data_IF_658921375314
#
_entry.id   IF_658921375314
#
_cell.length_a   1.000
_cell.length_b   1.000
_cell.length_c   1.000
_cell.angle_alpha   90.00
_cell.angle_beta   90.00
_cell.angle_gamma   90.00
#
_symmetry.space_group_name_H-M   'P 1'
#
loop_
_entity.id
_entity.type
_entity.pdbx_description
1 polymer ?
#
# COMPACT_ATOMS: atom_id res chain seq x y z
N UNK A 1 25.04 -55.35 15.15
CA UNK A 1 26.00 -54.11 15.44
C UNK A 1 25.64 -53.07 14.23
N UNK A 2 24.85 -51.86 15.48
CA UNK A 2 24.25 -51.09 14.68
C UNK A 2 25.15 -49.73 15.50
N UNK A 3 25.63 -49.44 14.21
CA UNK A 3 26.34 -47.89 14.25
C UNK A 3 25.86 -47.25 14.64
N UNK A 4 25.57 -46.14 15.62
CA UNK A 4 24.95 -45.08 15.83
C UNK A 4 26.34 -43.97 15.97
N UNK A 5 26.30 -42.36 14.86
CA UNK A 5 26.37 -41.75 14.57
C UNK A 5 26.39 -40.32 15.33
N UNK A 6 27.30 -40.20 16.11
CA UNK A 6 27.35 -39.03 16.74
C UNK A 6 27.46 -37.76 15.85
N UNK A 7 27.09 -36.94 15.45
CA UNK A 7 27.31 -35.88 15.16
C UNK A 7 27.58 -35.03 16.35
N UNK A 8 29.08 -33.69 16.10
CA UNK A 8 29.45 -32.80 16.82
C UNK A 8 28.20 -31.58 17.18
N UNK A 9 27.98 -31.69 18.79
CA UNK A 9 27.51 -30.14 18.71
C UNK A 9 28.14 -29.29 18.53
N UNK A 10 28.08 -28.23 17.69
CA UNK A 10 28.81 -27.05 17.82
C UNK A 10 28.24 -25.96 18.59
N UNK A 11 29.20 -25.75 19.56
CA UNK A 11 28.32 -24.76 20.75
C UNK A 11 28.69 -23.39 19.71
N UNK A 12 27.52 -22.81 19.80
CA UNK A 12 27.53 -21.34 19.41
C UNK A 12 27.09 -20.61 20.35
N UNK A 13 28.49 -20.08 21.01
CA UNK A 13 29.28 -19.25 21.57
C UNK A 13 27.56 -17.99 21.36
N UNK A 14 27.72 -17.53 22.31
CA UNK A 14 26.26 -16.40 22.43
C UNK A 14 27.82 -15.05 23.01
N UNK A 15 27.92 -14.86 21.75
CA UNK A 15 28.94 -13.30 21.57
C UNK A 15 27.76 -12.71 21.90
N UNK A 16 27.75 -11.84 23.10
CA UNK A 16 27.11 -10.55 23.69
C UNK A 16 27.99 -9.19 23.53
N UNK A 17 27.74 -9.17 22.23
CA UNK A 17 27.81 -7.80 21.76
C UNK A 17 27.63 -6.69 22.43
N UNK A 18 28.19 -6.40 23.54
CA UNK A 18 28.08 -4.99 24.09
C UNK A 18 28.14 -4.08 23.17
N UNK A 19 26.82 -3.26 22.78
CA UNK A 19 26.90 -2.28 22.12
C UNK A 19 27.37 -1.00 22.26
N UNK A 20 28.70 -0.56 22.81
CA UNK A 20 28.53 0.96 23.17
C UNK A 20 29.41 1.66 22.00
N UNK A 21 28.87 2.74 21.87
CA UNK A 21 29.31 3.84 21.23
C UNK A 21 29.95 3.57 19.94
N UNK A 22 29.09 3.09 18.86
CA UNK A 22 28.78 3.65 17.43
C UNK A 22 27.49 4.31 17.34
N UNK A 23 27.57 5.74 17.00
CA UNK A 23 26.77 6.74 16.49
C UNK A 23 25.77 6.22 16.42
N UNK A 24 24.63 6.06 17.06
CA UNK A 24 22.96 5.61 16.59
C UNK A 24 22.93 6.43 15.15
N UNK A 25 22.58 6.05 14.43
CA UNK A 25 21.72 6.58 13.17
C UNK A 25 20.60 7.40 13.71
N UNK A 26 20.07 8.50 13.77
CA UNK A 26 19.02 8.92 14.52
C UNK A 26 17.64 8.92 13.13
N UNK A 27 16.68 9.08 13.73
CA UNK A 27 15.63 9.51 12.48
C UNK A 27 15.35 10.74 12.63
N UNK A 28 15.64 11.35 10.91
CA UNK A 28 15.24 12.83 10.85
C UNK A 28 13.93 12.95 10.07
N UNK A 29 13.44 14.31 10.50
CA UNK A 29 12.19 14.53 9.59
C UNK A 29 12.35 16.31 9.40
N UNK A 30 11.71 16.25 7.96
CA UNK A 30 12.03 17.54 7.10
C UNK A 30 10.60 17.46 6.91
N UNK A 31 10.28 18.60 7.16
CA UNK A 31 8.79 19.23 6.20
C UNK A 31 9.61 19.89 5.13
N UNK A 32 8.61 19.25 3.70
CA UNK A 32 8.96 19.86 2.70
C UNK A 32 7.64 20.53 1.55
N UNK A 33 6.93 20.06 2.35
CA UNK A 33 5.54 20.89 1.78
C UNK A 33 4.87 21.34 3.18
N UNK A 34 3.61 22.31 3.04
CA UNK A 34 2.68 22.54 4.34
C UNK A 34 1.61 23.11 3.63
N UNK A 35 0.65 22.72 2.10
CA UNK A 35 0.07 22.89 1.76
C UNK A 35 -1.25 22.10 1.30
N UNK A 36 -0.74 20.88 2.34
CA UNK A 36 -1.39 19.49 1.90
C UNK A 36 -2.53 19.41 2.21
N UNK A 37 -3.58 18.53 1.05
CA UNK A 37 -4.95 18.77 1.50
C UNK A 37 -5.14 17.62 2.25
N UNK A 38 -6.52 17.12 2.69
CA UNK A 38 -6.91 16.85 4.20
C UNK A 38 -7.19 15.00 2.80
N UNK A 39 -6.97 14.20 3.89
CA UNK A 39 -7.05 13.45 3.30
C UNK A 39 -6.56 12.43 1.61
N UNK A 40 -5.22 13.05 1.24
CA UNK A 40 -4.49 13.01 0.23
C UNK A 40 -3.86 11.60 0.45
N UNK A 41 -4.09 10.89 0.84
CA UNK A 41 -3.16 9.80 1.63
C UNK A 41 -4.58 8.19 2.26
N UNK A 42 -5.36 7.86 1.11
CA UNK A 42 -6.04 7.17 1.76
C UNK A 42 -5.41 5.87 1.23
N UNK A 43 -4.11 5.20 0.39
CA UNK A 43 -4.02 4.33 0.30
C UNK A 43 -2.33 4.25 0.79
N UNK A 44 -1.57 3.31 1.53
CA UNK A 44 0.12 2.97 1.32
C UNK A 44 0.05 2.32 -0.61
N UNK A 45 0.36 3.45 -1.40
CA UNK A 45 0.75 3.14 -2.74
C UNK A 45 2.05 3.91 -3.23
N UNK A 46 2.40 3.84 -3.83
CA UNK A 46 4.10 4.19 -4.41
C UNK A 46 4.14 5.69 -4.62
N UNK A 47 4.05 6.43 -3.68
CA UNK A 47 4.16 8.30 -3.43
C UNK A 47 5.46 8.65 -3.62
N UNK A 48 6.44 8.06 -4.03
CA UNK A 48 8.01 8.24 -4.45
C UNK A 48 8.92 6.98 -4.65
N UNK A 49 9.83 7.70 -5.24
CA UNK A 49 10.78 6.44 -6.11
C UNK A 49 12.69 7.57 -5.94
N UNK A 50 13.68 6.83 -5.23
CA UNK A 50 14.72 6.95 -5.72
C UNK A 50 15.32 6.77 -6.95
N UNK A 51 15.70 7.65 -7.89
CA UNK A 51 16.26 7.47 -9.32
C UNK A 51 17.75 7.24 -9.07
N UNK A 52 18.28 6.12 -8.98
CA UNK A 52 19.75 6.00 -8.60
C UNK A 52 20.67 6.45 -9.49
N UNK A 53 20.12 6.75 -10.79
CA UNK A 53 21.29 7.35 -12.58
C UNK A 53 20.96 8.63 -11.69
N UNK A 54 20.44 9.60 -11.32
CA UNK A 54 20.56 10.67 -10.74
C UNK A 54 20.84 11.12 -9.89
N UNK A 55 20.61 10.34 -8.89
CA UNK A 55 21.21 10.41 -7.34
C UNK A 55 19.84 11.42 -6.63
N UNK A 56 18.43 11.38 -7.28
CA UNK A 56 17.52 12.53 -6.71
C UNK A 56 16.19 11.31 -6.43
N UNK A 57 15.63 11.42 -5.31
CA UNK A 57 14.26 10.94 -4.69
C UNK A 57 13.47 12.21 -5.29
N UNK A 58 12.17 11.78 -6.09
CA UNK A 58 11.22 11.64 -6.40
C UNK A 58 9.92 11.74 -5.64
N UNK A 59 9.13 12.70 -5.24
CA UNK A 59 7.74 12.46 -4.32
C UNK A 59 6.60 13.21 -5.00
N UNK A 60 5.46 12.75 -4.52
CA UNK A 60 4.29 13.59 -5.33
C UNK A 60 3.81 13.56 -3.94
N UNK A 61 2.44 14.60 -4.04
CA UNK A 61 1.20 14.19 -3.00
C UNK A 61 0.13 15.66 -3.59
N UNK A 62 -1.01 15.32 -2.95
CA UNK A 62 -2.35 16.32 -3.25
C UNK A 62 -1.96 17.57 -2.39
N UNK A 63 -1.84 18.77 -2.90
CA UNK A 63 -2.32 19.84 -2.32
C UNK A 63 -3.36 20.56 -2.46
N UNK A 64 -3.57 21.98 -2.24
CA UNK A 64 -4.59 23.13 -2.33
C UNK A 64 -5.49 22.46 -3.43
N UNK A 65 -6.74 22.44 -3.80
CA UNK A 65 -7.82 21.81 -4.56
C UNK A 65 -7.48 20.34 -4.76
N UNK A 66 -6.79 19.54 -4.01
CA UNK A 66 -6.09 18.73 -4.41
C UNK A 66 -5.09 18.64 -5.60
N UNK A 67 -4.65 19.22 -6.27
CA UNK A 67 -3.95 19.90 -7.22
C UNK A 67 -2.50 18.73 -6.67
N UNK A 68 -2.09 17.80 -8.00
CA UNK A 68 -1.12 17.28 -7.92
C UNK A 68 0.21 17.66 -7.59
N UNK A 69 1.04 17.79 -7.29
CA UNK A 69 2.34 17.94 -7.25
C UNK A 69 3.80 16.81 -7.10
N UNK A 70 5.01 16.95 -7.73
CA UNK A 70 6.04 16.58 -7.63
C UNK A 70 7.05 17.28 -7.12
N UNK A 71 8.13 16.96 -6.38
CA UNK A 71 9.09 17.23 -5.91
C UNK A 71 10.55 16.47 -5.94
N UNK A 72 10.78 17.07 -5.82
CA UNK A 72 13.18 16.36 -5.92
C UNK A 72 13.73 16.58 -4.96
N UNK A 73 14.55 15.74 -3.96
CA UNK A 73 15.52 15.89 -3.39
C UNK A 73 16.96 14.81 -4.02
N UNK A 74 17.66 16.06 -3.87
CA UNK A 74 19.18 15.69 -4.80
C UNK A 74 20.09 15.40 -3.91
N UNK A 75 20.64 14.10 -3.63
CA UNK A 75 21.23 13.87 -2.42
C UNK A 75 22.89 14.37 -2.53
N UNK A 76 22.94 14.90 -4.06
CA UNK A 76 24.63 15.52 -4.30
C UNK A 76 24.51 16.78 -3.37
N UNK A 77 23.32 17.36 -3.14
CA UNK A 77 23.59 18.90 -2.87
C UNK A 77 22.55 18.80 -1.40
N UNK A 78 22.43 17.77 -1.41
CA UNK A 78 21.31 17.75 0.24
C UNK A 78 20.32 18.79 0.33
N UNK A 79 19.45 19.39 -1.00
CA UNK A 79 18.21 20.65 -1.42
C UNK A 79 17.26 19.55 -2.30
N UNK A 80 16.01 20.13 -1.52
CA UNK A 80 14.67 19.88 -2.22
C UNK A 80 14.49 20.86 -3.27
N UNK A 81 13.72 20.92 -4.10
CA UNK A 81 13.72 21.66 -5.19
C UNK A 81 12.27 22.35 -5.01
N UNK A 82 11.99 23.41 -5.83
CA UNK A 82 10.66 23.55 -5.40
C UNK A 82 9.31 22.94 -6.24
N UNK A 83 8.00 23.03 -5.31
CA UNK A 83 7.14 21.60 -5.54
C UNK A 83 6.94 22.31 -7.27
N UNK A 84 6.66 21.38 -8.04
CA UNK A 84 5.90 21.51 -9.34
C UNK A 84 4.37 20.73 -9.11
N UNK A 85 3.67 21.98 -9.51
CA UNK A 85 2.14 21.37 -9.88
C UNK A 85 1.82 20.74 -10.82
N UNK A 86 1.50 19.67 -11.70
CA UNK A 86 1.49 19.07 -12.59
C UNK A 86 -0.43 18.32 -12.60
N UNK A 87 -0.76 18.73 -12.32
CA UNK A 87 -2.38 18.81 -12.84
C UNK A 87 -3.07 19.05 -11.69
N UNK A 88 -4.48 19.78 -11.84
CA UNK A 88 -5.33 19.97 -11.50
C UNK A 88 -6.20 18.71 -10.81
N UNK A 89 -6.14 19.03 -9.30
CA UNK A 89 -7.07 18.01 -8.55
C UNK A 89 -8.65 18.46 -9.15
N UNK A 90 -9.62 17.64 -7.74
CA UNK A 90 -10.69 17.92 -7.70
C UNK A 90 -11.43 17.24 -6.37
N UNK A 91 -12.70 17.84 -5.63
CA UNK A 91 -12.78 17.94 -4.60
C UNK A 91 -13.11 16.45 -4.17
N UNK A 92 -12.28 15.77 -3.59
CA UNK A 92 -12.83 14.75 -3.33
C UNK A 92 -11.09 13.77 -3.24
N UNK A 93 -11.34 13.37 -1.89
CA UNK A 93 -9.86 12.64 -1.21
C UNK A 93 -9.97 11.33 -1.47
N UNK A 94 -10.08 10.80 -2.58
CA UNK A 94 -9.19 9.89 -3.17
C UNK A 94 -8.61 10.10 -4.34
N UNK A 95 -8.15 12.03 -4.75
CA UNK A 95 -8.03 11.93 -5.90
C UNK A 95 -6.03 12.19 -5.60
N UNK A 96 -5.92 11.38 -4.63
CA UNK A 96 -4.06 11.83 -4.47
C UNK A 96 -3.75 10.49 -4.97
N UNK A 97 -1.95 11.72 -5.78
CA UNK A 97 -1.29 10.70 -6.93
C UNK A 97 -0.54 9.45 -6.26
N UNK A 98 -0.44 8.51 -7.58
CA UNK A 98 1.14 7.57 -7.36
C UNK A 98 2.15 7.68 -8.11
N UNK A 99 2.97 7.42 -7.74
CA UNK A 99 4.27 7.40 -8.67
C UNK A 99 5.04 6.02 -9.03
N UNK A 100 4.89 5.67 -10.50
CA UNK A 100 6.24 5.11 -10.85
C UNK A 100 7.48 5.77 -11.87
N UNK A 101 8.37 4.47 -11.63
CA UNK A 101 9.36 5.57 -12.75
C UNK A 101 9.51 4.23 -13.75
N UNK A 102 9.62 5.05 -14.77
CA UNK A 102 9.16 4.04 -16.16
C UNK A 102 11.07 3.82 -16.65
N UNK A 103 10.68 2.17 -17.05
CA UNK A 103 12.48 2.06 -17.35
C UNK A 103 13.32 3.03 -18.47
N UNK A 104 12.55 4.11 -19.11
CA UNK A 104 13.09 4.27 -20.09
C UNK A 104 13.64 6.26 -19.06
N UNK A 105 13.27 6.30 -17.86
CA UNK A 105 13.46 7.34 -16.96
C UNK A 105 12.54 8.23 -16.60
N UNK A 106 11.77 8.35 -17.33
CA UNK A 106 9.84 9.51 -17.13
C UNK A 106 9.26 8.95 -16.02
N UNK A 107 8.83 9.93 -15.00
CA UNK A 107 7.92 9.30 -13.99
C UNK A 107 6.38 9.62 -14.50
N UNK A 108 5.63 8.81 -13.85
CA UNK A 108 4.37 8.33 -14.53
C UNK A 108 3.56 8.46 -13.09
N UNK A 109 2.63 8.84 -13.04
CA UNK A 109 1.86 9.70 -12.17
C UNK A 109 0.57 9.60 -12.37
N UNK A 110 0.02 8.36 -11.60
CA UNK A 110 -1.91 8.01 -11.61
C UNK A 110 -2.31 8.54 -10.38
N UNK A 111 -3.28 9.46 -11.47
CA UNK A 111 -4.19 10.50 -10.55
C UNK A 111 -5.64 11.04 -10.35
N UNK A 112 -6.45 11.36 -9.27
CA UNK A 112 -7.66 11.48 -9.85
C UNK A 112 -8.90 11.33 -10.31
N UNK A 113 -8.67 9.48 -9.61
CA UNK A 113 -9.58 8.93 -10.07
C UNK A 113 -10.20 8.60 -8.29
N UNK A 114 -11.13 8.75 -8.97
CA UNK A 114 -12.30 8.18 -7.74
C UNK A 114 -13.81 8.27 -8.68
N UNK A 115 -14.20 7.19 -9.29
CA UNK A 115 -15.22 6.42 -10.17
C UNK A 115 -15.44 7.52 -11.24
N UNK A 116 -14.41 7.56 -11.64
CA UNK A 116 -13.62 8.73 -12.96
C UNK A 116 -12.58 7.54 -14.14
N UNK A 117 -12.43 8.34 -15.24
CA UNK A 117 -11.74 7.60 -16.57
C UNK A 117 -9.75 7.56 -15.18
N UNK A 118 -9.90 6.43 -15.69
CA UNK A 118 -8.16 6.46 -15.45
C UNK A 118 -7.08 7.03 -16.01
N UNK A 119 -6.32 7.88 -15.81
CA UNK A 119 -5.75 8.92 -16.25
C UNK A 119 -4.30 8.84 -15.43
N UNK A 120 -3.43 8.93 -16.41
CA UNK A 120 -1.90 9.40 -16.04
C UNK A 120 -1.15 10.33 -16.42
N UNK A 121 -0.41 11.06 -15.49
CA UNK A 121 0.90 11.93 -16.44
C UNK A 121 1.55 11.71 -16.35
N UNK A 122 2.80 12.11 -17.14
CA UNK A 122 4.19 11.76 -17.67
C UNK A 122 5.30 12.66 -17.92
N UNK A 123 6.00 12.71 -17.20
CA UNK A 123 7.05 13.68 -17.20
C UNK A 123 7.71 14.29 -18.35
N UNK A 124 7.97 15.28 -18.84
CA UNK A 124 8.41 15.78 -19.81
C UNK A 124 9.67 14.93 -20.43
N UNK A 125 10.63 14.94 -19.44
CA UNK A 125 12.09 14.83 -19.35
C UNK A 125 12.21 13.30 -18.54
N UNK A 126 12.99 12.67 -18.84
CA UNK A 126 13.07 11.20 -17.92
C UNK A 126 14.48 12.03 -17.04
N UNK A 127 14.28 11.32 -16.13
CA UNK A 127 14.88 11.57 -14.86
C UNK A 127 14.41 13.02 -14.00
N UNK A 128 13.59 13.71 -14.71
CA UNK A 128 13.42 15.01 -14.23
C UNK A 128 11.71 14.87 -13.32
N UNK A 129 11.32 16.15 -12.17
CA UNK A 129 10.22 16.11 -12.05
C UNK A 129 9.77 17.83 -12.81
N UNK A 130 10.83 18.43 -13.53
CA UNK A 130 10.14 19.31 -13.77
C UNK A 130 9.68 20.00 -15.08
N UNK A 131 8.56 21.02 -15.35
CA UNK A 131 8.14 21.34 -16.86
C UNK A 131 6.81 21.07 -16.74
N UNK A 132 5.98 20.73 -18.37
CA UNK A 132 4.90 20.87 -18.11
C UNK A 132 4.51 19.20 -18.58
N UNK A 133 3.64 18.35 -17.60
CA UNK A 133 3.83 17.12 -17.83
C UNK A 133 2.13 17.09 -18.54
N UNK A 134 2.45 15.77 -19.44
CA UNK A 134 1.58 15.55 -20.67
C UNK A 134 0.78 14.41 -19.79
N UNK A 135 -0.75 14.76 -19.99
CA UNK A 135 -1.79 13.41 -19.62
C UNK A 135 -2.66 12.82 -20.83
N UNK A 136 -2.39 11.38 -20.30
CA UNK A 136 -3.06 10.76 -21.68
C UNK A 136 -4.44 9.69 -20.92
N UNK A 137 -5.03 9.34 -21.26
CA UNK A 137 -6.12 8.98 -20.80
C UNK A 137 -6.18 7.84 -21.51
N UNK A 138 -6.11 6.38 -20.12
CA UNK A 138 -5.62 4.86 -20.41
C UNK A 138 -6.91 4.51 -20.43
N UNK A 139 -8.24 4.42 -19.64
CA UNK A 139 -9.34 3.66 -19.92
C UNK A 139 -10.62 4.64 -19.31
N UNK A 140 -11.16 4.57 -20.03
CA UNK A 140 -12.41 5.27 -19.68
C UNK A 140 -14.01 4.51 -18.59
N UNK A 141 -13.39 3.59 -18.26
CA UNK A 141 -13.84 2.89 -17.02
C UNK A 141 -14.08 3.58 -15.77
N UNK A 142 -14.57 3.64 -14.79
CA UNK A 142 -14.84 4.22 -13.17
C UNK A 142 -13.82 3.66 -12.59
N UNK A 143 -12.96 4.37 -12.86
CA UNK A 143 -11.57 3.71 -11.78
C UNK A 143 -11.54 4.42 -10.41
N UNK A 144 -10.47 4.07 -9.27
CA UNK A 144 -10.44 4.23 -8.17
C UNK A 144 -9.05 3.21 -7.96
N UNK A 145 -8.67 4.30 -6.66
CA UNK A 145 -7.45 3.76 -6.36
C UNK A 145 -6.51 2.79 -7.16
N UNK A 146 -5.53 3.80 -7.92
CA UNK A 146 -4.44 3.44 -8.51
C UNK A 146 -3.46 2.61 -7.82
N UNK A 147 -2.74 1.24 -7.77
CA UNK A 147 -1.73 0.80 -7.94
C UNK A 147 -1.00 0.59 -8.21
N UNK A 148 0.28 1.28 -8.88
CA UNK A 148 1.42 1.04 -9.59
C UNK A 148 2.60 0.55 -9.71
N UNK A 149 2.75 -0.92 -10.29
CA UNK A 149 4.24 -0.96 -10.27
C UNK A 149 5.21 -1.45 -11.37
N UNK A 150 6.28 -1.61 -11.48
CA UNK A 150 7.38 -1.92 -12.44
C UNK A 150 7.77 -3.15 -12.50
N UNK A 151 7.57 -4.19 -12.79
CA UNK A 151 8.62 -5.34 -13.47
C UNK A 151 9.96 -5.02 -13.61
N UNK A 152 10.47 -6.24 -13.65
CA UNK A 152 12.42 -6.11 -13.77
C UNK A 152 12.13 -6.35 -15.11
N UNK A 153 11.68 -6.09 -16.30
CA UNK A 153 11.55 -6.37 -17.51
C UNK A 153 11.11 -4.99 -18.18
N UNK A 154 10.72 -4.06 -16.88
CA UNK A 154 10.46 -2.71 -17.41
C UNK A 154 8.53 -2.51 -18.20
N UNK A 155 8.41 -3.94 -17.81
CA UNK A 155 6.72 -3.62 -17.84
C UNK A 155 5.88 -3.05 -16.57
N UNK A 156 5.05 -2.44 -16.98
CA UNK A 156 4.39 -1.59 -15.96
C UNK A 156 2.84 -1.53 -15.62
N UNK A 157 2.75 -2.32 -14.58
CA UNK A 157 1.19 -2.59 -14.26
C UNK A 157 0.70 -1.50 -12.90
N UNK A 158 -0.88 -1.73 -13.53
CA UNK A 158 -1.26 -0.41 -12.62
C UNK A 158 -2.51 -1.14 -12.19
N UNK A 159 -2.88 -2.10 -11.06
CA UNK A 159 -4.24 -2.10 -10.22
C UNK A 159 -5.01 -1.22 -10.09
N UNK A 160 -6.28 -0.85 -10.28
CA UNK A 160 -7.27 -0.27 -10.13
C UNK A 160 -8.74 -0.79 -9.96
N UNK A 161 -9.65 -0.20 -9.18
CA UNK A 161 -10.53 -0.83 -8.01
C UNK A 161 -11.92 0.14 -9.35
N UNK A 162 -12.49 -0.92 -10.20
CA UNK A 162 -13.99 -0.50 -11.18
C UNK A 162 -15.25 -0.38 -10.42
N UNK A 163 -15.41 1.17 -10.50
CA UNK A 163 -17.31 0.90 -9.82
C UNK A 163 -18.37 0.65 -11.19
N UNK A 164 -18.73 -0.77 -10.74
CA UNK A 164 -19.46 -1.26 -12.08
C UNK A 164 -20.89 -1.26 -11.45
N UNK A 165 -21.90 -0.72 -11.94
CA UNK A 165 -23.26 -0.58 -11.36
C UNK A 165 -24.28 -1.79 -11.74
N UNK A 166 -24.21 -2.35 -12.71
CA UNK A 166 -24.59 -3.15 -13.77
C UNK A 166 -23.76 -4.27 -14.48
N UNK A 167 -23.21 -5.82 -13.85
CA UNK A 167 -22.52 -6.14 -14.76
C UNK A 167 -22.85 -7.03 -15.38
N UNK A 168 -24.76 -7.37 -15.51
CA UNK A 168 -25.52 -8.51 -16.41
C UNK A 168 -26.35 -7.91 -17.36
N UNK A 169 -26.68 -6.29 -16.70
CA UNK A 169 -27.62 -5.31 -17.16
C UNK A 169 -28.81 -5.79 -16.83
N UNK A 170 -29.05 -7.21 -15.77
CA UNK A 170 -30.04 -7.46 -15.37
C UNK A 170 -30.60 -6.99 -13.62
N UNK A 171 -29.30 -6.68 -12.47
CA UNK A 171 -29.40 -6.43 -11.75
C UNK A 171 -28.34 -5.14 -11.04
N UNK A 172 -28.65 -4.17 -10.53
CA UNK A 172 -28.32 -3.24 -9.87
C UNK A 172 -27.47 -3.71 -8.96
N UNK A 173 -26.26 -4.38 -8.97
CA UNK A 173 -25.53 -4.74 -7.90
C UNK A 173 -24.51 -3.52 -8.11
N UNK A 174 -23.83 -2.50 -7.08
CA UNK A 174 -22.85 -2.03 -7.47
C UNK A 174 -21.54 -3.37 -7.12
N UNK A 175 -21.15 -3.24 -8.11
CA UNK A 175 -20.08 -3.98 -7.25
C UNK A 175 -18.92 -3.24 -8.11
N UNK A 176 -17.71 -3.88 -7.05
CA UNK A 176 -16.32 -3.18 -7.44
C UNK A 176 -15.36 -4.31 -7.50
N UNK A 177 -14.68 -4.28 -8.39
CA UNK A 177 -14.08 -5.18 -8.67
C UNK A 177 -12.10 -4.37 -8.95
N UNK A 178 -11.56 -5.10 -8.87
CA UNK A 178 -9.88 -5.05 -9.21
C UNK A 178 -10.22 -5.67 -10.80
N UNK A 179 -9.44 -4.65 -11.44
CA UNK A 179 -8.82 -4.71 -12.42
C UNK A 179 -7.53 -4.47 -12.82
N UNK A 180 -6.60 -4.41 -13.52
CA UNK A 180 -5.19 -3.90 -14.05
C UNK A 180 -5.27 -3.68 -15.44
N UNK A 181 -4.05 -2.60 -15.63
CA UNK A 181 -3.85 -1.78 -16.66
C UNK A 181 -2.01 -2.28 -17.05
N UNK A 182 -1.92 -2.87 -18.08
CA UNK A 182 -0.20 -3.04 -18.82
C UNK A 182 0.40 -2.18 -19.35
N UNK A 183 1.66 -1.72 -19.72
CA UNK A 183 2.09 -1.11 -20.39
C UNK A 183 3.31 -1.88 -20.55
N UNK A 184 3.98 -1.77 -22.00
CA UNK A 184 5.06 -2.75 -22.17
C UNK A 184 6.14 -1.72 -23.35
N UNK A 185 5.80 -0.75 -22.84
CA UNK A 185 6.70 0.59 -23.83
C UNK A 185 6.79 1.98 -23.03
N UNK A 186 6.65 2.12 -21.76
CA UNK A 186 7.46 2.78 -20.68
C UNK A 186 6.08 3.73 -20.66
N UNK A 187 4.86 3.81 -20.59
CA UNK A 187 3.31 4.02 -20.22
C UNK A 187 2.59 4.69 -21.67
N UNK A 188 3.25 4.76 -22.73
CA UNK A 188 2.86 4.99 -23.90
C UNK A 188 1.39 4.37 -24.52
N UNK A 189 1.68 3.04 -24.51
CA UNK A 189 0.16 2.05 -24.82
C UNK A 189 0.11 1.33 -23.64
N UNK A 190 -1.37 1.34 -23.41
CA UNK A 190 -1.82 0.26 -22.61
C UNK A 190 -2.77 -0.91 -23.33
N UNK A 191 -2.67 -1.77 -22.34
CA UNK A 191 -3.28 -3.07 -22.33
C UNK A 191 -4.87 -3.52 -21.30
N UNK A 192 -6.08 -3.20 -21.06
CA UNK A 192 -6.76 -4.09 -19.87
C UNK A 192 -6.44 -5.44 -19.51
N UNK A 193 -6.41 -5.65 -18.27
CA UNK A 193 -6.60 -7.12 -17.85
C UNK A 193 -7.46 -7.87 -18.55
N UNK A 194 -9.02 -7.78 -19.02
CA UNK A 194 -9.45 -8.27 -19.96
C UNK A 194 -8.78 -8.20 -21.47
N UNK A 195 -8.33 -7.23 -21.66
CA UNK A 195 -7.92 -7.61 -23.15
C UNK A 195 -6.42 -8.98 -22.84
N UNK A 196 -5.93 -8.81 -22.26
CA UNK A 196 -4.99 -9.87 -21.51
C UNK A 196 -5.69 -11.39 -21.12
N UNK A 197 -6.16 -11.66 -20.69
CA UNK A 197 -6.81 -12.19 -20.01
C UNK A 197 -8.14 -13.18 -20.75
N UNK A 198 -8.95 -12.46 -20.83
CA UNK A 198 -10.35 -12.58 -21.38
C UNK A 198 -11.23 -12.37 -20.33
N UNK A 199 -10.72 -12.45 -18.91
CA UNK A 199 -11.94 -12.18 -17.90
C UNK A 199 -12.33 -10.62 -17.43
N UNK A 200 -13.78 -11.02 -17.01
CA UNK A 200 -14.34 -9.67 -16.77
C UNK A 200 -13.66 -8.52 -15.62
N UNK A 201 -13.20 -9.41 -14.57
CA UNK A 201 -12.55 -8.82 -13.70
C UNK A 201 -11.28 -9.64 -13.05
N UNK A 202 -10.14 -8.83 -12.34
CA UNK A 202 -8.85 -10.04 -12.19
C UNK A 202 -9.08 -10.31 -10.81
N UNK A 203 -9.78 -9.65 -9.14
CA UNK A 203 -9.94 -9.95 -8.04
C UNK A 203 -11.59 -9.19 -8.07
N UNK A 204 -12.74 -10.52 -7.72
CA UNK A 204 -14.02 -9.65 -7.45
C UNK A 204 -15.00 -10.94 -7.24
N UNK A 205 -16.33 -9.89 -7.34
CA UNK A 205 -17.70 -11.01 -7.65
C UNK A 205 -18.52 -10.31 -7.96
N UNK A 206 -19.13 -11.22 -8.82
CA UNK A 206 -20.68 -10.81 -9.45
C UNK A 206 -22.14 -10.83 -9.08
N UNK A 207 -22.24 -11.56 -7.83
CA UNK A 207 -23.03 -11.31 -6.81
C UNK A 207 -23.47 -12.61 -5.82
N UNK A 208 -22.29 -11.85 -4.57
CA UNK A 208 -22.34 -12.61 -3.49
C UNK A 208 -23.48 -12.40 -2.46
N UNK A 209 -24.33 -13.17 -2.18
CA UNK A 209 -25.81 -13.87 -1.67
C UNK A 209 -25.62 -12.77 0.06
N UNK A 210 -24.47 -12.29 0.65
CA UNK A 210 -24.16 -11.24 1.46
C UNK A 210 -24.14 -10.12 1.05
N UNK A 211 -24.04 -9.83 0.14
CA UNK A 211 -23.88 -8.48 -0.55
C UNK A 211 -22.66 -7.42 -0.59
N UNK A 212 -21.10 -8.64 0.03
CA UNK A 212 -20.39 -7.95 -0.10
C UNK A 212 -19.26 -7.97 -1.12
N UNK A 213 -19.61 -7.67 -2.07
CA UNK A 213 -19.61 -7.17 -3.32
C UNK A 213 -18.32 -5.90 -3.96
N UNK A 214 -17.91 -5.78 -3.09
CA UNK A 214 -16.36 -5.03 -3.06
C UNK A 214 -15.20 -5.02 -2.88
N UNK A 215 -14.23 -5.02 -3.77
CA UNK A 215 -12.99 -5.54 -3.26
C UNK A 215 -12.24 -4.19 -2.31
N UNK A 216 -11.79 -4.21 -1.76
CA UNK A 216 -10.84 -3.04 -0.64
C UNK A 216 -9.27 -3.61 -0.64
N UNK A 217 -8.64 -3.58 -1.67
CA UNK A 217 -6.89 -3.63 -1.61
C UNK A 217 -6.14 -2.51 -0.25
N UNK A 218 -6.02 -3.18 0.78
CA UNK A 218 -5.23 -2.57 1.78
C UNK A 218 -3.44 -2.21 1.55
N UNK A 219 -2.87 -3.21 1.02
CA UNK A 219 -1.84 -3.45 0.23
C UNK A 219 -1.63 -3.95 -0.86
N UNK A 220 -1.04 -3.40 -1.99
CA UNK A 220 -0.41 -4.25 -2.80
C UNK A 220 1.52 -3.98 -2.88
N UNK A 221 1.91 -5.27 -2.70
CA UNK A 221 4.00 -4.92 -2.52
C UNK A 221 4.16 -5.87 -3.39
N UNK A 222 5.25 -5.39 -3.96
CA UNK A 222 6.14 -6.47 -5.15
C UNK A 222 7.42 -6.84 -4.01
N UNK A 223 7.69 -7.64 -4.05
CA UNK A 223 8.84 -8.15 -3.56
C UNK A 223 9.87 -8.42 -4.62
N UNK A 224 11.41 -8.42 -4.37
CA UNK A 224 12.22 -8.85 -5.32
C UNK A 224 12.60 -9.65 -5.89
N UNK A 225 11.63 -10.96 -5.40
CA UNK A 225 11.99 -12.10 -6.42
C UNK A 225 10.70 -12.40 -7.74
N UNK A 226 10.19 -10.64 -7.95
CA UNK A 226 9.14 -9.85 -8.60
C UNK A 226 7.68 -10.66 -8.72
N UNK A 227 7.66 -11.53 -7.57
CA UNK A 227 5.88 -11.43 -7.12
C UNK A 227 5.29 -10.16 -6.56
N UNK A 228 4.22 -10.33 -6.08
CA UNK A 228 3.60 -8.81 -5.77
C UNK A 228 2.40 -9.82 -5.05
N UNK A 229 2.43 -9.41 -3.60
CA UNK A 229 1.72 -9.65 -2.90
C UNK A 229 0.27 -8.51 -2.79
N UNK A 230 -0.58 -9.46 -2.04
CA UNK A 230 -2.14 -8.73 -2.77
C UNK A 230 -2.94 -9.11 -0.88
N UNK A 231 -3.16 -7.61 0.02
CA UNK A 231 -3.84 -8.26 1.21
C UNK A 231 -5.15 -7.20 0.84
N UNK A 232 -6.32 -7.87 1.32
CA UNK A 232 -7.99 -6.94 1.07
C UNK A 232 -8.94 -7.47 2.11
N UNK A 233 -9.73 -6.56 2.08
CA UNK A 233 -10.93 -6.69 2.85
C UNK A 233 -12.00 -6.92 1.70
N UNK A 234 -13.49 -7.74 1.78
CA UNK A 234 -15.01 -7.13 1.41
C UNK A 234 -15.36 -6.05 2.22
N UNK A 235 -15.82 -5.37 0.92
CA UNK A 235 -16.80 -4.50 1.49
C UNK A 235 -18.41 -4.41 0.87
N UNK A 236 -19.32 -3.52 1.30
CA UNK A 236 -20.61 -4.09 0.85
C UNK A 236 -21.77 -3.71 1.76
N UNK A 237 -23.27 -3.61 1.03
CA UNK A 237 -24.42 -3.71 2.13
C UNK A 237 -24.42 -4.49 3.10
N UNK A 238 -23.92 -5.73 3.06
CA UNK A 238 -24.47 -6.62 3.95
C UNK A 238 -25.88 -7.13 4.22
N UNK A 239 -26.91 -6.93 5.63
CA UNK A 239 -28.06 -7.19 5.85
C UNK A 239 -28.88 -6.05 4.60
N UNK A 240 -28.15 -4.62 4.96
CA UNK A 240 -29.33 -3.96 3.83
C UNK A 240 -29.17 -3.23 2.65
N UNK A 241 -28.99 -4.88 2.04
CA UNK A 241 -28.61 -5.21 0.29
C UNK A 241 -27.37 -4.48 -0.09
N UNK A 242 -27.85 -3.72 -1.25
CA UNK A 242 -26.39 -3.26 -2.06
C UNK A 242 -25.90 -2.20 -2.09
N UNK A 243 -26.21 -1.28 -0.61
CA UNK A 243 -25.46 -0.38 0.02
C UNK A 243 -23.82 -0.39 -0.24
N UNK A 244 -23.68 0.43 -0.31
CA UNK A 244 -22.00 1.31 -0.83
C UNK A 244 -21.09 1.14 0.46
N UNK A 245 -20.15 0.38 0.88
CA UNK A 245 -19.40 0.39 1.77
C UNK A 245 -20.05 0.84 3.11
N UNK A 246 -20.89 0.00 3.53
CA UNK A 246 -21.79 -0.24 4.69
C UNK A 246 -20.40 -0.95 5.82
N UNK A 247 -20.25 -2.11 5.03
CA UNK A 247 -19.78 -3.39 6.17
C UNK A 247 -18.37 -3.54 5.41
N UNK A 248 -17.87 -3.72 6.55
CA UNK A 248 -16.15 -4.72 6.29
C UNK A 248 -16.46 -5.97 6.85
N UNK A 249 -15.58 -7.40 6.30
CA UNK A 249 -15.47 -8.24 6.78
C UNK A 249 -14.31 -8.62 6.28
N UNK A 250 -14.00 -9.81 7.24
CA UNK A 250 -12.71 -10.91 6.59
C UNK A 250 -10.90 -10.08 5.77
N UNK A 251 -10.16 -10.84 6.99
CA UNK A 251 -9.02 -10.70 6.12
C UNK A 251 -8.69 -11.53 4.52
N UNK A 252 -8.30 -11.20 3.33
CA UNK A 252 -8.09 -11.85 2.10
C UNK A 252 -6.16 -11.58 2.08
N UNK A 253 -5.48 -12.66 1.49
CA UNK A 253 -4.21 -12.87 1.16
C UNK A 253 -4.25 -13.63 -0.36
N UNK A 254 -3.62 -13.37 -0.97
CA UNK A 254 -3.07 -13.83 -2.52
C UNK A 254 -2.03 -13.41 -2.95
N UNK A 255 -1.14 -14.13 -4.08
CA UNK A 255 -0.22 -12.99 -4.33
C UNK A 255 -0.17 -13.59 -6.19
N UNK A 256 0.19 -12.44 -7.17
CA UNK A 256 0.11 -12.31 -8.28
C UNK A 256 1.66 -12.53 -9.09
N UNK A 257 1.38 -13.53 -9.81
CA UNK A 257 3.01 -13.27 -10.83
C UNK A 257 2.67 -12.78 -11.84
N UNK A 258 3.43 -11.44 -12.15
CA UNK A 258 3.22 -10.83 -13.29
C UNK A 258 3.54 -11.53 -14.65
N UNK A 259 4.72 -12.26 -14.98
CA UNK A 259 4.90 -13.45 -15.92
C UNK A 259 3.32 -14.23 -16.41
N UNK A 260 3.13 -14.53 -15.72
CA UNK A 260 1.63 -15.50 -16.05
C UNK A 260 0.48 -14.73 -15.99
N UNK A 261 0.48 -13.48 -15.31
CA UNK A 261 -1.02 -13.40 -14.98
C UNK A 261 -1.68 -14.08 -13.98
N UNK A 262 -1.11 -15.37 -13.37
CA UNK A 262 -1.86 -15.79 -12.54
C UNK A 262 -1.98 -15.44 -10.87
N UNK A 263 -3.01 -15.87 -10.25
CA UNK A 263 -2.70 -15.77 -8.92
C UNK A 263 -2.47 -16.45 -8.13
N UNK A 264 -2.47 -16.60 -6.82
CA UNK A 264 -1.79 -17.97 -6.04
C UNK A 264 -2.15 -18.17 -4.63
N UNK A 265 -2.82 -18.88 -3.85
CA UNK A 265 -2.78 -18.61 -2.64
C UNK A 265 -1.52 -19.01 -1.55
N UNK A 266 -1.77 -18.29 -0.85
CA UNK A 266 -0.62 -18.67 0.75
C UNK A 266 0.04 -20.13 0.48
N UNK A 267 -0.39 -21.20 0.10
CA UNK A 267 0.06 -22.29 0.02
C UNK A 267 0.58 -22.74 -1.19
N UNK A 268 0.90 -21.82 -2.42
CA UNK A 268 1.09 -21.89 -3.76
C UNK A 268 0.29 -22.81 -4.77
N UNK A 269 -0.67 -22.71 -3.93
CA UNK A 269 -1.73 -23.33 -5.03
C UNK A 269 -2.07 -22.27 -6.14
N UNK A 270 -2.15 -22.49 -7.28
CA UNK A 270 -2.82 -21.42 -8.77
C UNK A 270 -3.96 -21.45 -8.94
N UNK A 271 -4.60 -20.34 -8.78
CA UNK A 271 -6.13 -20.10 -9.20
C UNK A 271 -6.20 -19.38 -10.28
N UNK A 272 -5.06 -19.69 -11.77
CA UNK A 272 -5.67 -19.04 -12.94
C UNK A 272 -5.20 -17.07 -12.71
N UNK A 273 -6.05 -16.76 -13.61
CA UNK A 273 -5.65 -15.16 -13.97
C UNK A 273 -6.95 -14.46 -13.55
N UNK A 274 -7.98 -14.99 -12.11
CA UNK A 274 -9.07 -14.36 -11.98
C UNK A 274 -9.34 -14.79 -10.53
N UNK A 275 -9.63 -14.48 -9.69
CA UNK A 275 -10.39 -14.72 -8.39
C UNK A 275 -11.63 -14.15 -8.28
N UNK A 276 -12.62 -15.62 -8.10
CA UNK A 276 -14.11 -14.93 -7.63
C UNK A 276 -14.32 -15.72 -5.87
N UNK A 277 -15.14 -15.58 -5.99
CA UNK A 277 -16.07 -16.19 -4.46
C UNK A 277 -15.52 -16.88 -4.13
N UNK A 278 -15.53 -18.07 -4.73
CA UNK A 278 -15.37 -19.32 -4.59
C UNK A 278 -14.00 -19.96 -4.18
N UNK A 279 -12.73 -18.93 -4.86
CA UNK A 279 -11.19 -18.74 -4.53
C UNK A 279 -11.42 -17.77 -3.05
N UNK A 280 -11.58 -16.69 -2.85
CA UNK A 280 -11.43 -16.26 -1.84
C UNK A 280 -12.33 -17.16 -0.02
N UNK A 281 -13.31 -17.81 -0.76
CA UNK A 281 -13.45 -18.54 0.42
C UNK A 281 -12.88 -19.45 0.93
N UNK A 282 -12.00 -20.30 -0.34
CA UNK A 282 -12.07 -21.56 -0.20
C UNK A 282 -10.13 -21.47 0.11
N UNK A 283 -9.78 -20.61 -0.31
CA UNK A 283 -7.84 -20.46 -0.65
C UNK A 283 -7.39 -19.29 -0.09
N UNK A 284 -8.04 -18.26 0.56
CA UNK A 284 -7.47 -16.71 0.25
C UNK A 284 -7.80 -16.14 1.74
N UNK A 285 -8.58 -16.71 2.80
CA UNK A 285 -9.19 -16.19 4.33
C UNK A 285 -8.20 -16.55 4.46
N UNK A 286 -7.61 -15.16 5.46
CA UNK A 286 -6.52 -15.34 6.42
C UNK A 286 -7.22 -15.11 7.91
N UNK A 287 -8.59 -14.94 7.95
CA UNK A 287 -8.88 -14.11 9.53
C UNK A 287 -10.15 -14.07 9.17
N UNK A 288 -11.49 -14.53 9.50
CA UNK A 288 -13.07 -14.32 10.08
C UNK A 288 -13.23 -13.06 10.70
N UNK A 289 -13.77 -12.31 10.44
CA UNK A 289 -14.32 -11.36 11.30
C UNK A 289 -15.64 -10.92 11.30
N UNK A 290 -16.23 -10.13 12.22
CA UNK A 290 -17.77 -9.79 12.22
C UNK A 290 -18.00 -8.86 11.11
N UNK A 291 -19.29 -9.12 10.35
CA UNK A 291 -19.90 -8.61 9.56
C UNK A 291 -20.09 -6.87 10.42
N UNK A 292 -20.81 -6.80 11.54
CA UNK A 292 -21.27 -5.42 12.21
C UNK A 292 -20.58 -5.83 13.51
N UNK A 293 -20.28 -4.46 13.97
CA UNK A 293 -19.66 -4.30 15.62
C UNK A 293 -20.91 -3.28 16.04
N UNK A 294 -20.63 -3.07 17.19
CA UNK A 294 -21.06 -2.34 17.70
C UNK A 294 -20.77 -0.62 17.60
N UNK A 295 -21.85 0.21 17.75
CA UNK A 295 -21.17 1.48 17.62
C UNK A 295 -21.31 1.68 15.84
N UNK A 296 -21.52 0.58 15.12
CA UNK A 296 -21.41 1.13 13.77
C UNK A 296 -19.77 1.29 13.58
N UNK A 297 -18.73 0.47 13.76
CA UNK A 297 -17.72 0.87 13.55
C UNK A 297 -17.78 -0.22 12.55
N UNK A 298 -16.46 -0.11 11.64
CA UNK A 298 -16.62 -1.10 10.22
C UNK A 298 -15.80 -2.08 10.68
N UNK A 299 -16.02 -3.16 10.25
CA UNK A 299 -15.05 -4.63 9.94
C UNK A 299 -14.24 -4.82 9.34
N UNK A 300 -12.97 -5.51 9.01
CA UNK A 300 -12.16 -4.61 9.15
C UNK A 300 -11.62 -3.21 8.80
N UNK A 301 -10.50 -2.62 9.49
CA UNK A 301 -10.28 -1.41 8.44
C UNK A 301 -9.66 -1.67 6.95
N UNK A 302 -10.12 -0.88 5.92
CA UNK A 302 -9.27 -0.86 4.95
C UNK A 302 -7.51 -0.97 4.49
N UNK A 303 -7.38 -0.77 5.50
CA UNK A 303 -5.37 -0.32 5.43
C UNK A 303 -5.22 -1.61 6.18
N UNK A 304 -4.27 -2.54 5.34
CA UNK A 304 -3.39 -3.64 5.96
C UNK A 304 -2.28 -3.76 5.30
N UNK A 305 -1.05 -4.29 5.80
CA UNK A 305 -0.25 -4.45 5.22
C UNK A 305 0.48 -5.81 5.16
N UNK A 306 0.97 -6.28 4.30
CA UNK A 306 1.90 -7.27 4.54
C UNK A 306 3.50 -7.44 3.91
N UNK A 307 4.42 -8.41 4.79
CA UNK A 307 5.61 -8.10 4.44
C UNK A 307 5.48 -10.34 4.41
N UNK A 308 6.75 -10.31 3.94
CA UNK A 308 7.37 -11.69 3.93
C UNK A 308 8.75 -11.98 4.71
N UNK A 309 8.72 -13.17 5.60
CA UNK A 309 10.01 -13.58 6.05
C UNK A 309 10.41 -14.81 5.77
N UNK A 310 11.80 -15.23 5.10
CA UNK A 310 12.19 -17.05 4.53
C UNK A 310 11.16 -17.20 3.50
N UNK A 311 10.23 -16.30 2.53
CA UNK A 311 9.04 -16.56 1.71
C UNK A 311 7.78 -17.04 2.50
N UNK A 312 7.41 -16.84 3.64
CA UNK A 312 6.03 -16.83 4.06
C UNK A 312 5.59 -15.66 4.65
N UNK A 313 4.31 -15.36 4.33
CA UNK A 313 3.78 -14.20 4.25
C UNK A 313 3.22 -13.84 5.87
N UNK A 314 3.25 -12.75 6.36
CA UNK A 314 2.71 -11.67 7.31
C UNK A 314 2.13 -10.88 6.94
N UNK A 315 0.68 -10.67 7.71
CA UNK A 315 -0.24 -9.20 7.41
C UNK A 315 -0.20 -8.73 8.78
N UNK A 316 -0.44 -7.22 8.52
CA UNK A 316 -0.62 -6.92 9.60
C UNK A 316 -2.35 -5.95 9.56
N UNK A 317 -3.00 -5.86 10.26
CA UNK A 317 -4.55 -5.26 9.98
C UNK A 317 -5.03 -5.36 11.73
N UNK A 318 -6.09 -4.46 11.40
CA UNK A 318 -6.58 -3.64 12.32
C UNK A 318 -8.28 -3.92 12.41
N UNK A 319 -8.76 -3.82 13.69
CA UNK A 319 -10.62 -3.39 13.26
C UNK A 319 -10.88 -3.10 14.72
N UNK A 320 -12.22 -2.05 14.78
CA UNK A 320 -12.59 -1.74 16.27
C UNK A 320 -13.16 -2.71 17.44
N UNK A 321 -12.84 -2.55 18.69
CA UNK A 321 -13.10 -3.10 19.53
C UNK A 321 -15.07 -3.16 19.10
N UNK A 322 -15.13 -4.28 19.93
CA UNK A 322 -16.66 -4.84 19.65
C UNK A 322 -17.44 -3.96 21.03
N UNK A 323 -16.51 -3.93 22.04
CA UNK A 323 -16.95 -3.29 23.33
C UNK A 323 -16.95 -1.83 23.42
N UNK A 324 -16.27 -1.17 22.12
CA UNK A 324 -16.21 0.59 21.73
C UNK A 324 -15.02 0.72 22.70
N UNK A 325 -14.16 0.07 22.71
CA UNK A 325 -12.69 0.35 23.36
C UNK A 325 -11.93 0.85 22.10
N UNK A 326 -10.47 0.99 22.45
CA UNK A 326 -9.25 1.18 21.18
C UNK A 326 -9.14 0.24 20.20
N UNK A 327 -9.05 0.60 18.98
CA UNK A 327 -9.00 -0.13 17.79
C UNK A 327 -7.45 -1.65 18.29
N UNK A 328 -8.12 -2.68 17.60
CA UNK A 328 -7.64 -3.83 18.23
C UNK A 328 -6.27 -3.78 16.98
N UNK A 329 -5.38 -4.50 17.10
CA UNK A 329 -4.41 -4.93 16.07
C UNK A 329 -3.46 -6.07 16.10
N UNK A 330 -4.08 -6.84 14.88
CA UNK A 330 -3.51 -8.06 14.79
C UNK A 330 -2.16 -8.64 13.82
N UNK A 331 -1.82 -9.54 14.08
CA UNK A 331 -0.67 -10.13 13.53
C UNK A 331 -0.99 -11.35 13.04
N UNK A 332 -1.25 -11.62 11.29
CA UNK A 332 -1.31 -12.65 11.04
C UNK A 332 -0.24 -13.54 10.24
N UNK A 333 -0.23 -14.56 10.41
CA UNK A 333 1.51 -15.08 9.82
C UNK A 333 1.09 -16.58 9.21
N UNK A 334 1.45 -16.63 8.17
CA UNK A 334 1.20 -18.50 7.48
C UNK A 334 2.58 -18.99 7.87
N UNK A 335 2.01 -20.41 8.06
CA UNK A 335 3.45 -21.24 9.06
C UNK A 335 3.35 -22.21 8.16
N UNK A 336 3.24 -22.09 7.18
CA UNK A 336 3.11 -23.08 5.47
C UNK A 336 2.24 -24.15 5.32
N UNK A 337 1.21 -23.99 6.27
CA UNK A 337 0.08 -24.77 6.36
C UNK A 337 -1.50 -24.21 6.19
N UNK A 338 -1.42 -23.16 7.69
CA UNK A 338 -2.58 -22.01 8.36
C UNK A 338 -2.11 -21.01 8.69
N UNK A 339 -2.71 -20.29 8.33
CA UNK A 339 -3.27 -19.64 9.47
C UNK A 339 -3.02 -19.10 10.89
N UNK A 340 -1.84 -18.44 11.20
CA UNK A 340 -2.03 -18.21 12.94
C UNK A 340 -2.47 -16.46 13.17
N UNK A 341 -3.45 -16.05 14.03
CA UNK A 341 -3.68 -14.78 13.83
C UNK A 341 -3.45 -14.37 15.33
N UNK A 342 -2.95 -13.80 16.24
CA UNK A 342 -2.56 -12.94 16.94
C UNK A 342 -3.20 -11.60 17.50
N UNK A 343 -3.29 -11.05 18.69
CA UNK A 343 -3.55 -9.57 18.91
C UNK A 343 -2.14 -8.93 19.43
N UNK A 344 -1.85 -8.21 18.66
CA UNK A 344 0.03 -7.29 18.93
C UNK A 344 0.00 -6.02 19.79
N UNK A 345 -1.04 -5.57 19.67
CA UNK A 345 -1.21 -4.16 20.31
C UNK A 345 -2.59 -3.07 20.25
N UNK A 346 -2.97 -2.50 20.37
CA UNK A 346 -4.14 -1.75 20.67
C UNK A 346 -3.96 -0.42 20.76
N UNK A 347 -4.62 0.53 19.83
CA UNK A 347 -5.02 2.11 20.35
C UNK A 347 -4.25 2.22 18.82
N UNK A 348 -3.88 1.49 18.01
CA UNK A 348 -2.77 1.95 16.63
C UNK A 348 -3.44 1.87 15.40
N UNK A 349 -2.89 2.44 14.60
CA UNK A 349 -3.22 2.62 12.94
C UNK A 349 -1.74 1.89 12.31
N UNK A 350 -1.92 0.74 12.10
CA UNK A 350 -0.69 0.68 11.35
C UNK A 350 -0.90 1.22 9.77
N UNK A 351 0.09 1.49 9.58
CA UNK A 351 0.23 2.53 8.14
C UNK A 351 0.76 1.74 7.34
N UNK A 352 2.24 1.16 7.49
CA UNK A 352 2.91 0.68 6.68
C UNK A 352 4.22 -0.16 6.97
N UNK A 353 4.46 -0.97 6.11
CA UNK A 353 5.94 -1.86 6.39
C UNK A 353 7.19 -1.68 5.67
N UNK A 354 8.33 -1.86 6.60
CA UNK A 354 9.40 -1.53 5.61
C UNK A 354 10.44 -2.96 6.21
N UNK A 355 10.74 -3.59 4.79
CA UNK A 355 12.00 -4.32 4.79
C UNK A 355 13.34 -3.64 5.48
N UNK A 356 13.67 -4.28 6.77
CA UNK A 356 15.02 -3.99 7.21
C UNK A 356 15.80 -5.03 6.82
N UNK A 357 15.59 -6.26 7.17
CA UNK A 357 17.00 -7.50 6.64
C UNK A 357 15.92 -8.61 6.58
N UNK A 358 16.70 -9.87 6.11
CA UNK A 358 15.95 -10.93 5.84
C UNK A 358 14.79 -11.55 7.19
N UNK A 359 15.03 -10.76 7.62
CA UNK A 359 14.23 -11.43 9.45
C UNK A 359 13.06 -10.58 9.81
N UNK A 360 13.69 -8.80 9.58
CA UNK A 360 13.37 -7.79 10.39
C UNK A 360 12.58 -6.89 9.09
N UNK A 361 11.29 -6.62 10.01
CA UNK A 361 10.52 -5.72 9.01
C UNK A 361 10.05 -4.66 10.13
N UNK A 362 10.34 -3.38 9.95
CA UNK A 362 9.96 -2.27 10.96
C UNK A 362 8.65 -2.04 10.04
N UNK A 363 7.64 -1.41 11.14
CA UNK A 363 5.81 -1.21 11.31
C UNK A 363 5.97 -0.01 11.48
N UNK A 364 5.29 1.28 10.29
CA UNK A 364 5.70 2.61 11.06
C UNK A 364 3.89 2.12 11.61
N UNK A 365 3.48 3.24 13.20
CA UNK A 365 2.31 2.73 13.39
C UNK A 365 1.84 4.56 13.89
N UNK A 366 0.37 5.07 13.62
CA UNK A 366 -0.29 6.09 14.40
C UNK A 366 -1.03 5.70 15.00
N UNK A 367 -0.97 6.78 16.48
CA UNK A 367 -1.90 6.97 17.17
C UNK A 367 -3.03 8.35 16.72
N UNK A 368 -4.24 8.08 16.76
CA UNK A 368 -5.44 9.21 16.67
C UNK A 368 -4.77 10.29 17.58
N UNK A 369 -4.93 11.87 16.57
CA UNK A 369 -4.78 12.86 17.14
C UNK A 369 -3.38 12.90 17.52
N UNK A 370 -2.24 11.77 18.11
CA UNK A 370 -1.11 12.60 18.72
C UNK A 370 -0.05 12.80 17.24
N UNK A 371 0.90 13.71 17.25
CA UNK A 371 1.94 14.15 15.97
C UNK A 371 3.27 13.83 16.44
N UNK A 372 3.32 12.13 16.04
CA UNK A 372 4.11 11.00 15.77
C UNK A 372 3.84 9.99 14.87
N UNK A 373 4.81 9.53 14.81
CA UNK A 373 4.71 7.89 14.07
C UNK A 373 5.63 7.22 14.82
N UNK A 374 5.11 6.09 15.63
CA UNK A 374 5.63 5.14 16.10
C UNK A 374 5.95 3.77 15.48
N UNK A 375 7.50 3.56 15.80
CA UNK A 375 7.56 2.51 15.01
C UNK A 375 7.87 1.26 15.81
N UNK A 376 7.70 -0.03 15.37
CA UNK A 376 7.73 -1.42 15.84
C UNK A 376 8.43 -2.24 14.63
N UNK A 377 9.07 -2.74 15.88
CA UNK A 377 9.74 -3.89 14.62
C UNK A 377 9.09 -5.09 14.74
N UNK A 378 9.18 -6.28 13.62
CA UNK A 378 7.98 -7.82 13.33
C UNK A 378 9.14 -8.64 12.84
N UNK A 379 10.06 -9.38 13.67
CA UNK A 379 10.93 -10.62 13.68
C UNK A 379 10.61 -11.66 13.26
N UNK A 380 11.30 -12.55 12.04
CA UNK A 380 10.77 -13.68 11.60
C UNK A 380 9.09 -13.93 12.05
N UNK A 381 8.10 -13.01 11.09
CA UNK A 381 6.98 -12.16 11.04
C UNK A 381 6.10 -13.04 11.85
N UNK A 382 6.33 -13.08 13.18
CA UNK A 382 5.68 -13.47 14.29
C UNK A 382 6.65 -12.64 15.66
N UNK A 383 7.23 -11.91 16.13
CA UNK A 383 8.08 -11.50 17.05
C UNK A 383 7.72 -9.84 16.79
N UNK A 384 6.49 -9.39 17.78
CA UNK A 384 6.41 -7.89 17.61
C UNK A 384 6.98 -7.39 18.93
N UNK A 385 7.33 -5.83 19.06
CA UNK A 385 8.52 -5.39 19.78
C UNK A 385 8.18 -3.20 19.45
N UNK A 386 8.48 -3.01 20.09
CA UNK A 386 8.71 -1.63 19.99
C UNK A 386 9.88 -1.30 19.70
N UNK A 387 10.55 0.23 18.89
CA UNK A 387 11.19 0.42 18.52
C UNK A 387 11.95 1.84 18.95
N UNK A 388 10.99 2.97 18.07
CA UNK A 388 11.09 4.30 18.57
C UNK A 388 10.23 5.11 18.02
N UNK A 389 10.23 6.16 18.48
CA UNK A 389 8.86 7.08 17.93
C UNK A 389 9.47 8.57 17.54
N UNK A 390 9.35 8.71 16.49
CA UNK A 390 10.00 10.03 14.99
C UNK A 390 8.64 11.10 15.68
N UNK A 391 8.68 11.88 16.19
CA UNK A 391 7.92 13.31 16.36
C UNK A 391 7.75 14.17 15.35
N UNK A 392 6.33 14.53 15.13
CA UNK A 392 5.82 15.20 13.46
C UNK A 392 5.47 16.59 14.28
N UNK A 393 5.21 17.94 13.78
CA UNK A 393 4.64 18.70 14.31
C UNK A 393 2.84 18.58 13.69
N UNK A 394 2.39 17.39 12.94
CA UNK A 394 1.26 17.32 13.39
C UNK A 394 0.71 15.86 13.08
N UNK A 395 -0.50 15.45 13.65
CA UNK A 395 -0.88 14.14 13.49
C UNK A 395 -0.87 13.42 12.24
N UNK A 396 0.10 12.58 12.13
CA UNK A 396 0.37 11.84 10.83
C UNK A 396 -1.12 10.68 10.35
N UNK A 397 -1.56 11.23 9.15
CA UNK A 397 -2.54 10.39 8.62
C UNK A 397 -1.77 9.04 7.85
N UNK A 398 -0.84 8.88 6.97
CA UNK A 398 -0.11 8.44 6.28
C UNK A 398 1.50 8.24 6.33
N UNK A 399 1.93 6.69 6.14
CA UNK A 399 3.25 6.51 5.80
C UNK A 399 3.20 5.84 4.43
N UNK A 400 4.17 6.24 3.64
CA UNK A 400 4.66 5.29 2.54
C UNK A 400 6.43 5.50 2.46
N UNK A 401 6.86 4.21 1.82
CA UNK A 401 8.38 4.04 2.29
C UNK A 401 8.59 4.26 0.22
N UNK A 402 9.61 5.15 0.03
CA UNK A 402 9.96 5.77 -1.10
C UNK A 402 10.20 4.29 -1.45
N UNK A 403 10.31 4.11 -3.31
CA UNK A 403 10.36 2.99 -3.71
C UNK A 403 12.11 3.10 -4.43
N UNK A 404 13.12 1.98 -3.45
CA UNK A 404 14.18 1.94 -3.81
C UNK A 404 14.84 2.89 -3.06
N UNK A 405 14.41 3.56 -1.69
CA UNK A 405 14.89 4.58 -0.86
C UNK A 405 16.38 5.12 -1.18
N UNK A 406 16.73 5.72 -0.75
CA UNK A 406 18.03 6.58 -0.09
C UNK A 406 18.10 7.69 1.40
N UNK A 407 18.71 7.26 2.59
CA UNK A 407 18.61 8.00 3.17
C UNK A 407 19.16 9.33 2.72
N UNK A 408 18.70 10.81 3.42
CA UNK A 408 17.26 10.47 4.50
C UNK A 408 16.20 10.65 3.60
N UNK A 409 16.01 10.73 2.29
CA UNK A 409 14.77 10.31 2.15
C UNK A 409 14.21 8.84 1.94
N UNK A 410 13.88 8.52 2.94
CA UNK A 410 13.42 7.38 3.01
C UNK A 410 11.70 7.08 3.41
N UNK A 411 11.00 7.83 3.67
CA UNK A 411 9.74 7.58 4.17
C UNK A 411 9.13 8.70 3.75
N UNK A 412 7.54 8.72 3.46
CA UNK A 412 6.96 10.15 3.35
C UNK A 412 5.66 10.06 4.28
N UNK A 413 5.88 11.01 4.91
CA UNK A 413 4.29 10.82 6.05
C UNK A 413 3.70 12.37 5.38
N UNK A 414 2.10 12.03 5.28
CA UNK A 414 1.47 13.05 5.46
C UNK A 414 0.87 13.50 6.94
N UNK A 415 1.03 14.91 7.48
CA UNK A 415 0.33 15.60 8.35
C UNK A 415 -1.05 15.95 7.92
N UNK A 416 -1.81 15.52 9.21
CA UNK A 416 -3.23 16.48 8.63
C UNK A 416 -3.46 17.41 8.30
N UNK A 417 -4.10 17.38 7.29
CA UNK A 417 -4.81 19.01 7.49
C UNK A 417 -5.85 19.03 8.57
N UNK A 418 -5.80 20.39 9.40
CA UNK A 418 -7.12 20.72 10.21
C UNK A 418 -8.76 21.02 9.41
N UNK A 419 -8.17 21.20 7.81
CA UNK A 419 -10.31 21.42 7.58
C UNK A 419 -10.33 20.40 6.12
N UNK A 420 -11.17 20.16 5.83
CA UNK A 420 -11.66 19.05 4.88
C UNK A 420 -12.22 19.80 3.99
N UNK A 421 -12.13 21.22 4.09
CA UNK A 421 -12.35 22.27 2.74
C UNK A 421 -10.88 22.23 2.14
N UNK A 422 -10.77 21.36 0.57
CA UNK A 422 -9.79 21.40 0.00
C UNK A 422 -9.14 22.62 -0.25
N UNK A 423 -10.05 24.12 -0.59
CA UNK A 423 -9.59 25.14 -0.23
C UNK A 423 -8.82 26.04 0.53
N UNK A 424 -8.93 25.10 1.58
CA UNK A 424 -8.04 25.44 2.99
C UNK A 424 -7.24 24.51 3.21
N UNK A 425 -6.14 23.94 2.34
CA UNK A 425 -5.32 22.83 2.83
C UNK A 425 -3.93 23.48 3.59
N UNK A 426 -3.90 22.94 5.18
CA UNK A 426 -2.95 23.23 5.82
C UNK A 426 -1.78 21.88 6.46
N UNK A 427 -2.28 20.47 5.92
CA UNK A 427 -1.44 19.78 6.13
C UNK A 427 -0.05 19.75 5.65
N UNK A 428 0.63 18.79 6.09
CA UNK A 428 2.61 18.53 5.87
C UNK A 428 2.47 17.57 5.37
N UNK A 429 3.78 17.78 4.42
CA UNK A 429 4.55 16.59 3.98
C UNK A 429 5.79 16.28 4.43
N UNK A 430 6.18 15.22 5.52
CA UNK A 430 7.59 15.13 5.76
C UNK A 430 8.09 14.27 5.47
N UNK A 431 9.31 14.30 4.95
CA UNK A 431 10.24 13.11 4.63
C UNK A 431 11.22 12.87 5.77
N UNK A 432 11.21 11.34 5.66
CA UNK A 432 11.74 10.89 7.11
C UNK A 432 13.04 9.84 6.90
N UNK A 433 14.44 9.76 7.45
CA UNK A 433 14.93 8.71 7.15
C UNK A 433 15.88 8.91 8.00
N UNK A 434 17.10 8.15 8.13
CA UNK A 434 18.16 7.99 8.99
C UNK A 434 19.24 9.00 8.49
N UNK A 435 20.05 9.52 9.66
CA UNK A 435 21.15 10.85 9.71
C UNK A 435 21.94 10.04 10.14
N UNK A 436 23.41 9.79 9.20
CA UNK A 436 24.48 9.44 10.04
C UNK A 436 25.26 10.43 11.00
N UNK A 437 25.58 10.41 12.15
CA UNK A 437 25.81 11.75 12.94
C UNK A 437 27.54 11.70 12.46
#
# INVERSE_FOLDING_TARGET
MSAVLLLPLVAVSSANATADAQGKAKFTVTTTATSVAARSDRRPVAGGVHDKKVNKTFISWAGQYEDSYVQSYDHRKSTWSAPNRIADGASDAHNYPTMVQARDGHLLIFRGMHNVELRMSRSPEPHSADGVWEETLISKNAATYPMPFVTRDGTIYVFYRETTRDLDGTTPTDTRPMLYVVSKDNGKTWKTSTDLTGDRFAIGSTARADNMNEIYIGQLRQEENGRVRIVYTLAGGGPEGNKHDRYHRNIYYTWFDPQNRHFYSASGKDLGTQIDDADQEKHLLVAETPLTLPNNVKSPDYIQQVGTTLGQPFLLWFMGDEAGGPLRNYLSTWNGRSWETKEVARGLRTREVEKVDLFTWRVYATEDGKPNVNTYLVRLGRFWSPETVIPTAKPVQRVEIVENFRDPARAIFSGASSNRDVAIADGDIYVAGFTRR
#
